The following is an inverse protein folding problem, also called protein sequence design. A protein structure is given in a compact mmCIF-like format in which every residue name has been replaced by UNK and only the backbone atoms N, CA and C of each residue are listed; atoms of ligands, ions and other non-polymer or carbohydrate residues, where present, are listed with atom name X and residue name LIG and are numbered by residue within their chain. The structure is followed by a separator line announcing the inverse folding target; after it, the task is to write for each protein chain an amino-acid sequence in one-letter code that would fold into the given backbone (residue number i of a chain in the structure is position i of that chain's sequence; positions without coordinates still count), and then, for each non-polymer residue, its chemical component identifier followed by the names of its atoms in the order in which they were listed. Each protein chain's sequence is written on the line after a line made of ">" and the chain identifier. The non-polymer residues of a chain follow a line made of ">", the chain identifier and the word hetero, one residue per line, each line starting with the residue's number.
data_IF_313400548013
#
_entry.id   IF_313400548013
#
_cell.length_a   1.000
_cell.length_b   1.000
_cell.length_c   1.000
_cell.angle_alpha   90.00
_cell.angle_beta   90.00
_cell.angle_gamma   90.00
#
_symmetry.space_group_name_H-M   'P 1'
#
loop_
_entity.id
_entity.type
_entity.pdbx_description
1 polymer ?
#
# COMPACT_ATOMS: atom_id res chain seq x y z
N UNK A 1 27.68 -3.27 -10.73
CA UNK A 1 28.40 -3.88 -8.94
C UNK A 1 28.23 -2.80 -8.29
N UNK A 2 26.79 -2.89 -7.68
CA UNK A 2 26.87 -1.55 -6.66
C UNK A 2 26.83 -2.02 -5.35
N UNK A 3 27.77 -1.45 -4.94
CA UNK A 3 28.79 -2.17 -3.33
C UNK A 3 27.20 -1.59 -2.38
N UNK A 4 27.10 -2.50 -1.50
CA UNK A 4 26.55 -2.96 -0.18
C UNK A 4 27.55 -1.91 0.61
N UNK A 5 26.68 -1.01 1.12
CA UNK A 5 27.52 -0.03 2.12
C UNK A 5 26.81 -0.53 3.90
N UNK A 6 27.55 -1.12 4.47
CA UNK A 6 27.15 -1.64 6.38
C UNK A 6 26.61 -0.62 7.11
N UNK A 7 25.11 -0.51 7.90
CA UNK A 7 24.65 -0.40 8.70
C UNK A 7 25.02 0.03 9.59
N UNK A 8 26.12 0.26 9.94
CA UNK A 8 26.96 0.79 11.42
C UNK A 8 27.73 1.77 11.08
N UNK A 9 27.74 2.18 10.18
CA UNK A 9 28.70 4.28 10.16
C UNK A 9 27.53 5.11 10.55
N UNK A 10 25.88 5.60 11.15
CA UNK A 10 25.35 6.26 11.14
C UNK A 10 25.21 6.28 13.14
N UNK A 11 26.34 6.42 13.58
CA UNK A 11 25.92 5.83 14.91
C UNK A 11 26.98 6.87 15.53
N UNK A 12 27.58 7.42 15.12
CA UNK A 12 28.63 8.39 15.92
C UNK A 12 28.32 10.54 15.75
N UNK A 13 26.97 10.25 15.37
CA UNK A 13 26.55 11.90 15.10
C UNK A 13 25.71 12.22 15.88
N UNK A 14 25.63 11.66 17.72
CA UNK A 14 24.54 12.46 18.40
C UNK A 14 25.45 12.84 19.38
N UNK A 15 26.12 13.25 19.79
CA UNK A 15 27.02 13.41 21.28
C UNK A 15 27.14 15.08 20.99
N UNK A 16 26.53 15.84 21.31
CA UNK A 16 26.77 17.25 22.24
C UNK A 16 25.41 18.45 22.68
N UNK A 17 24.20 17.68 22.51
CA UNK A 17 23.32 18.36 23.30
C UNK A 17 22.34 17.82 24.30
N UNK A 18 22.33 17.80 25.37
CA UNK A 18 22.25 17.60 26.76
C UNK A 18 20.68 17.53 27.02
N UNK A 19 19.59 16.33 26.88
CA UNK A 19 19.00 16.47 26.76
C UNK A 19 18.49 15.43 27.64
N UNK A 20 17.43 15.43 28.57
CA UNK A 20 16.62 14.66 30.12
C UNK A 20 16.69 13.12 29.03
N UNK A 21 17.58 12.45 30.37
CA UNK A 21 17.16 10.93 30.10
C UNK A 21 15.66 10.47 29.96
N UNK A 22 14.40 11.19 30.49
CA UNK A 22 13.13 10.90 30.82
C UNK A 22 12.51 11.02 29.41
N UNK A 23 13.21 11.52 28.54
CA UNK A 23 12.58 11.99 27.21
C UNK A 23 12.91 10.58 26.10
N UNK A 24 14.34 10.49 26.41
CA UNK A 24 14.44 9.43 25.43
C UNK A 24 13.61 7.90 25.45
N UNK A 25 13.32 7.30 26.49
CA UNK A 25 12.63 6.48 26.52
C UNK A 25 10.80 6.56 25.83
N UNK A 26 10.92 7.71 25.47
CA UNK A 26 9.46 8.05 24.95
C UNK A 26 9.21 7.70 23.61
N UNK A 27 10.46 8.55 22.62
CA UNK A 27 10.91 8.10 21.53
C UNK A 27 11.14 7.00 20.84
N UNK A 28 11.93 6.24 22.50
CA UNK A 28 11.87 4.36 21.57
C UNK A 28 10.95 3.50 21.67
N UNK A 29 9.58 3.96 22.45
CA UNK A 29 8.61 3.25 22.52
C UNK A 29 7.54 4.07 21.25
N UNK A 30 7.54 4.83 20.34
CA UNK A 30 6.76 5.49 19.83
C UNK A 30 7.05 5.46 17.72
N UNK A 31 8.04 4.74 17.28
CA UNK A 31 9.13 4.60 16.28
C UNK A 31 8.87 3.19 16.15
N UNK A 32 8.10 2.32 16.10
CA UNK A 32 8.08 1.24 15.11
C UNK A 32 6.36 1.31 14.55
N UNK A 33 6.39 1.39 13.26
CA UNK A 33 6.64 0.68 12.18
C UNK A 33 5.95 1.90 11.24
N UNK A 34 6.83 2.69 10.49
CA UNK A 34 5.96 2.87 8.93
C UNK A 34 7.38 3.84 8.31
N UNK A 35 8.59 2.91 8.03
CA UNK A 35 9.45 2.98 6.67
C UNK A 35 8.84 2.14 5.84
N UNK A 36 7.18 3.36 4.99
CA UNK A 36 7.06 2.36 3.30
C UNK A 36 8.07 2.78 2.77
N UNK A 37 9.24 2.22 2.34
CA UNK A 37 10.17 1.92 1.45
C UNK A 37 8.80 1.84 -0.06
N UNK A 38 8.80 2.68 -0.38
CA UNK A 38 8.22 2.98 -2.01
C UNK A 38 8.96 1.87 -2.88
N UNK A 39 9.02 0.80 -2.83
CA UNK A 39 9.38 -0.18 -3.91
C UNK A 39 8.53 0.32 -4.83
N UNK A 40 9.17 0.80 -6.05
CA UNK A 40 8.74 0.76 -7.37
C UNK A 40 8.07 0.14 -8.50
N UNK A 41 7.60 -0.96 -7.71
CA UNK A 41 7.08 -2.04 -7.95
C UNK A 41 5.92 -1.80 -9.08
N UNK A 42 6.79 -2.46 -10.60
CA UNK A 42 5.62 -2.65 -11.73
C UNK A 42 4.19 -3.05 -11.63
N UNK A 43 3.52 -2.76 -11.95
CA UNK A 43 2.11 -3.20 -12.08
C UNK A 43 1.98 -4.52 -11.75
N UNK A 44 2.69 -5.62 -12.80
CA UNK A 44 2.87 -6.81 -13.33
C UNK A 44 3.21 -7.59 -11.25
N UNK A 45 4.68 -7.07 -11.17
CA UNK A 45 5.22 -7.26 -9.41
C UNK A 45 4.10 -6.83 -8.75
N UNK A 46 3.32 -6.19 -8.39
CA UNK A 46 2.56 -5.73 -7.44
C UNK A 46 1.60 -6.65 -7.15
N UNK A 47 0.98 -6.84 -8.81
CA UNK A 47 -0.05 -7.79 -8.82
C UNK A 47 0.09 -9.44 -8.27
N UNK A 48 1.44 -10.11 -8.68
CA UNK A 48 1.60 -11.41 -8.28
C UNK A 48 2.33 -11.38 -6.59
N UNK A 49 2.36 -10.19 -6.17
CA UNK A 49 2.85 -9.97 -4.47
C UNK A 49 1.21 -9.70 -3.75
N UNK A 50 0.75 -9.49 -4.64
CA UNK A 50 -0.54 -8.99 -3.60
C UNK A 50 -1.39 -10.34 -3.91
N UNK A 51 -1.73 -11.00 -5.37
CA UNK A 51 -1.68 -12.64 -4.96
C UNK A 51 -1.38 -13.83 -4.18
N UNK A 52 0.17 -13.43 -4.07
CA UNK A 52 0.34 -14.58 -3.40
C UNK A 52 0.43 -14.75 -1.92
N UNK A 53 -0.23 -13.75 -0.84
CA UNK A 53 -0.56 -13.64 0.33
C UNK A 53 -1.81 -13.32 0.62
N UNK A 54 -2.61 -13.49 1.73
CA UNK A 54 -3.37 -12.66 2.22
C UNK A 54 -3.53 -11.42 2.44
N UNK A 55 -4.74 -10.92 1.70
CA UNK A 55 -4.58 -9.34 1.74
C UNK A 55 -3.93 -8.86 3.28
N UNK A 56 -4.72 -9.33 4.41
CA UNK A 56 -4.58 -8.83 5.74
C UNK A 56 -5.30 -7.19 5.65
N UNK A 57 -3.98 -6.54 6.19
CA UNK A 57 -3.82 -5.18 6.41
C UNK A 57 -3.15 -4.20 5.28
N UNK A 58 -3.17 -4.67 4.19
CA UNK A 58 -2.29 -4.35 3.13
C UNK A 58 -3.18 -2.92 2.62
N UNK A 59 -2.22 -1.82 2.50
CA UNK A 59 -2.41 -0.55 2.16
C UNK A 59 -3.08 -0.62 0.71
N UNK A 60 -3.82 0.67 0.36
CA UNK A 60 -4.99 0.55 -0.85
C UNK A 60 -3.84 0.32 -2.34
N UNK A 61 -2.66 1.15 -2.17
CA UNK A 61 -1.73 1.23 -2.79
C UNK A 61 -0.88 0.44 -3.36
N UNK A 62 -1.23 -1.04 -2.42
CA UNK A 62 0.23 -2.07 -3.03
C UNK A 62 -1.32 -2.73 -4.18
N UNK A 63 -2.50 -2.68 -4.35
CA UNK A 63 -3.62 -2.89 -5.23
C UNK A 63 -3.13 -2.71 -6.74
N UNK A 64 -2.94 -3.54 -7.37
CA UNK A 64 -2.29 -3.09 -9.05
C UNK A 64 -3.26 -2.22 -9.92
N UNK A 65 -2.68 -1.13 -10.28
CA UNK A 65 -3.33 -0.11 -11.02
C UNK A 65 -3.52 1.32 -10.03
N UNK A 66 -3.30 0.74 -8.50
CA UNK A 66 -3.46 1.74 -7.36
C UNK A 66 -2.29 2.46 -7.03
N UNK A 67 -1.94 3.87 -8.02
CA UNK A 67 -0.58 4.00 -7.14
C UNK A 67 -0.78 5.15 -6.42
N UNK A 68 -0.03 5.87 -5.61
CA UNK A 68 -0.14 6.75 -4.67
C UNK A 68 -1.31 8.07 -4.93
N UNK A 69 -1.28 8.90 -6.13
CA UNK A 69 -2.31 9.48 -6.32
C UNK A 69 -3.58 8.78 -6.36
N UNK A 70 -4.09 8.15 -6.68
CA UNK A 70 -5.10 7.60 -6.99
C UNK A 70 -5.15 6.57 -4.82
N UNK A 71 -4.17 6.45 -4.69
CA UNK A 71 -4.28 5.23 -3.62
C UNK A 71 -4.56 6.65 -2.28
N UNK A 72 -4.30 7.90 -2.68
CA UNK A 72 -4.25 9.28 -1.45
C UNK A 72 -5.72 9.48 -1.67
N UNK A 73 -6.47 9.66 -2.92
CA UNK A 73 -7.82 9.61 -3.10
C UNK A 73 -8.84 8.64 -2.67
N UNK A 74 -8.71 7.81 -2.39
CA UNK A 74 -9.01 6.63 -2.03
C UNK A 74 -9.14 6.90 -0.37
N UNK A 75 -7.86 7.10 0.03
CA UNK A 75 -7.67 7.19 1.62
C UNK A 75 -8.50 8.48 1.89
N UNK A 76 -8.33 9.47 1.05
CA UNK A 76 -9.80 10.92 1.28
C UNK A 76 -11.27 10.22 1.68
N UNK A 77 -11.25 9.10 0.77
CA UNK A 77 -12.87 8.90 0.79
C UNK A 77 -13.01 7.78 1.86
N UNK A 78 -12.29 6.91 2.94
CA UNK A 78 -11.75 6.12 3.53
C UNK A 78 -11.75 4.78 3.33
N UNK A 79 -10.98 5.09 2.35
CA UNK A 79 -10.79 3.53 1.89
C UNK A 79 -8.93 3.33 1.86
N UNK A 80 -8.56 3.29 3.29
CA UNK A 80 -7.19 3.22 3.42
C UNK A 80 -6.65 2.11 3.13
N UNK A 81 -7.31 0.94 3.27
CA UNK A 81 -7.43 -0.76 3.21
C UNK A 81 -7.30 -1.55 2.00
N UNK A 82 -6.93 -2.18 1.35
CA UNK A 82 -7.39 -3.19 0.22
C UNK A 82 -8.89 -3.61 0.23
N UNK A 83 -8.69 -4.30 2.00
CA UNK A 83 -9.93 -5.18 2.08
C UNK A 83 -11.37 -4.44 2.13
N UNK A 84 -11.23 -2.86 2.02
CA UNK A 84 -11.88 -1.76 1.95
C UNK A 84 -12.34 -1.48 0.36
N UNK A 85 -11.87 -1.75 -0.57
CA UNK A 85 -12.34 -1.60 -1.82
C UNK A 85 -12.84 -3.24 -2.13
N UNK A 86 -12.07 -4.48 -1.69
CA UNK A 86 -12.58 -5.38 -2.20
C UNK A 86 -13.74 -5.94 -1.41
N UNK A 87 -14.52 -5.31 -0.55
CA UNK A 87 -15.63 -5.44 0.15
C UNK A 87 -16.82 -4.75 -0.74
N UNK A 88 -16.21 -3.68 -1.29
CA UNK A 88 -16.98 -2.95 -2.50
C UNK A 88 -16.93 -3.70 -3.85
N UNK A 89 -15.97 -4.34 -4.15
CA UNK A 89 -15.84 -5.02 -5.19
C UNK A 89 -17.20 -6.73 -5.16
N UNK A 90 -17.05 -6.67 -4.21
CA UNK A 90 -18.31 -8.02 -3.67
C UNK A 90 -19.73 -8.00 -3.72
N UNK A 91 -19.91 -6.35 -3.28
CA UNK A 91 -20.89 -5.75 -3.33
C UNK A 91 -21.54 -5.56 -4.50
N UNK A 92 -20.62 -5.12 -5.45
CA UNK A 92 -21.15 -4.89 -6.96
C UNK A 92 -20.88 -6.53 -7.91
N UNK A 93 -20.94 -7.62 -6.93
CA UNK A 93 -21.41 -8.89 -7.26
C UNK A 93 -19.79 -8.97 -8.29
N UNK A 94 -18.71 -8.61 -8.38
CA UNK A 94 -17.49 -9.12 -9.31
C UNK A 94 -17.88 -8.45 -10.50
N UNK A 95 -18.58 -7.22 -11.03
CA UNK A 95 -19.23 -7.03 -12.15
C UNK A 95 -18.14 -5.90 -12.53
N UNK A 96 -17.28 -6.48 -14.03
CA UNK A 96 -16.12 -5.31 -14.27
C UNK A 96 -16.66 -3.59 -14.38
N UNK A 97 -17.72 -3.81 -15.25
CA UNK A 97 -18.02 -2.75 -15.58
C UNK A 97 -18.66 -1.52 -14.94
N UNK A 98 -19.57 -2.01 -13.68
CA UNK A 98 -19.60 -1.35 -12.58
C UNK A 98 -18.66 -0.89 -11.57
N UNK A 99 -17.46 -1.87 -11.52
CA UNK A 99 -16.35 -2.07 -10.40
C UNK A 99 -15.27 -1.17 -11.11
N UNK A 100 -15.62 -0.82 -12.50
CA UNK A 100 -14.40 0.08 -13.52
C UNK A 100 -15.14 1.73 -13.46
N UNK A 101 -16.63 1.70 -13.42
CA UNK A 101 -17.39 3.03 -13.60
C UNK A 101 -17.03 3.22 -12.35
N UNK A 102 -17.06 2.07 -11.24
CA UNK A 102 -17.43 3.39 -9.61
C UNK A 102 -16.08 3.74 -9.39
N UNK A 103 -14.83 2.78 -10.04
CA UNK A 103 -13.68 3.79 -9.37
C UNK A 103 -13.00 4.81 -10.25
N UNK A 104 -13.77 4.95 -11.47
CA UNK A 104 -13.88 6.06 -12.53
C UNK A 104 -14.54 7.29 -11.75
N UNK A 105 -15.71 7.06 -10.96
CA UNK A 105 -16.49 7.94 -10.94
C UNK A 105 -16.24 8.64 -9.69
N UNK A 106 -15.67 7.65 -8.41
CA UNK A 106 -14.46 8.26 -6.91
C UNK A 106 -13.58 8.44 -7.65
N UNK A 107 -12.19 7.88 -7.43
CA UNK A 107 -10.95 8.60 -7.83
C UNK A 107 -10.27 9.07 -9.34
N UNK A 108 -11.36 9.26 -10.37
CA UNK A 108 -11.01 9.48 -11.77
C UNK A 108 -10.27 8.36 -12.42
N UNK A 109 -9.95 7.47 -11.73
CA UNK A 109 -9.42 6.32 -12.41
C UNK A 109 -9.41 6.09 -13.98
N UNK A 110 -8.07 6.11 -14.70
CA UNK A 110 -8.17 5.65 -15.91
C UNK A 110 -8.43 4.08 -16.22
N UNK A 111 -8.51 3.74 -17.46
CA UNK A 111 -9.44 2.39 -18.26
C UNK A 111 -8.18 1.81 -17.77
N UNK A 112 -7.10 1.75 -18.27
CA UNK A 112 -5.83 0.62 -17.64
C UNK A 112 -5.81 0.14 -16.14
N UNK A 113 -5.98 1.64 -15.53
CA UNK A 113 -5.92 1.62 -13.49
C UNK A 113 -6.87 0.89 -13.45
N UNK A 114 -7.90 0.69 -13.73
CA UNK A 114 -9.22 0.29 -12.95
C UNK A 114 -8.86 -1.14 -13.70
N UNK A 115 -9.08 -1.58 -15.21
CA UNK A 115 -8.71 -2.96 -15.62
C UNK A 115 -7.34 -3.81 -14.79
N UNK A 116 -6.62 -3.03 -14.75
CA UNK A 116 -5.58 -3.72 -13.72
C UNK A 116 -5.70 -4.09 -12.01
N UNK A 117 -6.66 -2.83 -11.76
CA UNK A 117 -7.03 -3.42 -10.21
C UNK A 117 -8.25 -4.87 -10.02
N UNK A 118 -8.93 -4.54 -11.21
CA UNK A 118 -10.16 -5.13 -10.99
C UNK A 118 -9.55 -6.84 -11.04
N UNK A 119 -8.70 -7.05 -12.05
CA UNK A 119 -7.90 -8.72 -12.68
C UNK A 119 -6.97 -9.06 -11.15
N UNK A 120 -6.47 -8.06 -10.39
CA UNK A 120 -6.06 -8.11 -9.22
C UNK A 120 -6.80 -8.63 -8.15
N UNK A 121 -7.55 -8.00 -7.70
CA UNK A 121 -8.67 -8.31 -7.06
C UNK A 121 -9.65 -9.92 -7.87
N UNK A 122 -9.47 -9.51 -8.51
CA UNK A 122 -10.83 -11.09 -9.09
C UNK A 122 -9.59 -12.49 -9.24
N UNK A 123 -8.34 -12.30 -9.24
CA UNK A 123 -7.67 -13.16 -9.20
C UNK A 123 -7.02 -13.57 -7.80
N UNK A 124 -7.28 -12.78 -6.91
CA UNK A 124 -7.31 -12.69 -5.48
C UNK A 124 -8.65 -13.64 -4.83
N UNK A 125 -9.50 -13.23 -5.35
CA UNK A 125 -10.49 -13.90 -5.14
C UNK A 125 -10.37 -15.36 -5.15
N UNK A 126 -10.23 -15.66 -6.81
CA UNK A 126 -10.25 -16.87 -6.95
C UNK A 126 -9.57 -17.70 -5.69
N UNK A 127 -8.08 -17.02 -5.59
CA UNK A 127 -7.39 -17.68 -4.69
C UNK A 127 -7.62 -18.08 -3.15
N UNK A 128 -8.39 -17.01 -2.73
CA UNK A 128 -8.81 -17.30 -1.31
C UNK A 128 -10.25 -17.42 -0.74
N UNK A 129 -11.02 -17.00 -1.87
CA UNK A 129 -12.26 -17.24 -1.91
C UNK A 129 -13.32 -18.33 -1.97
#
# INVERSE_FOLDING_TARGET
>A
MVKFQDSSSLLTDISEKGEDPSCIFLTLNHFSSDQHHQEMNSTSQKHENFVSEPMREKPVTELAGIGEVLGGKLKDKGFDYAYEVLAQFLKLKKDEEQFRKWLEDLVNANKKQSSDCYTCLKEWCIAHL
#
